data_IF_309724940417
#
_entry.id   IF_309724940417
#
_cell.length_a   1.000
_cell.length_b   1.000
_cell.length_c   1.000
_cell.angle_alpha   90.00
_cell.angle_beta   90.00
_cell.angle_gamma   90.00
#
_symmetry.space_group_name_H-M   'P 1'
#
loop_
_entity.id
_entity.type
_entity.pdbx_description
1 polymer ?
#
# COMPACT_ATOMS: atom_id res chain seq x y z
N UNK A 1 -15.05 -5.39 10.26
CA UNK A 1 -14.44 -5.19 9.00
C UNK A 1 -12.61 -5.47 9.06
N UNK A 2 -12.10 -6.58 7.80
CA UNK A 2 -10.92 -6.53 7.96
C UNK A 2 -10.41 -4.75 7.29
N UNK A 3 -9.01 -4.44 7.86
CA UNK A 3 -8.51 -3.19 8.06
C UNK A 3 -7.53 -3.26 6.63
N UNK A 4 -7.35 -4.58 6.32
CA UNK A 4 -6.67 -4.59 5.70
C UNK A 4 -6.50 -6.43 4.47
N UNK A 5 -6.48 -6.15 3.34
CA UNK A 5 -7.02 -7.04 2.57
C UNK A 5 -5.76 -6.73 1.11
N UNK A 6 -5.77 -8.27 0.77
CA UNK A 6 -4.78 -8.76 -0.71
C UNK A 6 -5.78 -8.90 -1.59
N UNK A 7 -5.29 -8.00 -2.55
CA UNK A 7 -6.44 -8.00 -3.86
C UNK A 7 -5.36 -8.46 -4.73
N UNK A 8 -5.67 -9.67 -5.20
CA UNK A 8 -5.07 -10.98 -6.69
C UNK A 8 -6.33 -11.47 -7.22
N UNK A 9 -6.27 -11.59 -8.69
CA UNK A 9 -7.08 -12.01 -9.09
C UNK A 9 -8.73 -11.74 -9.08
N UNK A 10 -8.53 -10.62 -8.73
CA UNK A 10 -10.17 -9.34 -8.64
C UNK A 10 -11.06 -9.96 -7.97
N UNK A 11 -10.13 -10.80 -7.10
CA UNK A 11 -10.63 -11.09 -5.14
C UNK A 11 -10.31 -10.51 -4.19
N UNK A 12 -10.34 -10.40 -3.02
CA UNK A 12 -10.07 -9.44 -1.98
C UNK A 12 -10.32 -10.47 -0.93
N UNK A 13 -8.96 -10.98 -0.01
CA UNK A 13 -8.86 -11.72 0.69
C UNK A 13 -8.33 -11.18 2.28
N UNK A 14 -8.74 -11.10 3.49
CA UNK A 14 -8.25 -10.55 4.80
C UNK A 14 -7.10 -10.95 4.97
N UNK A 15 -6.59 -9.79 5.53
CA UNK A 15 -5.29 -10.06 6.26
C UNK A 15 -5.65 -10.07 7.47
N UNK A 16 -4.50 -9.82 8.72
CA UNK A 16 -4.36 -10.28 10.05
C UNK A 16 -3.83 -8.79 10.25
N UNK A 17 -4.19 -8.23 11.12
CA UNK A 17 -3.50 -6.91 11.88
C UNK A 17 -1.63 -6.87 11.42
N UNK A 18 -1.32 -5.70 11.09
CA UNK A 18 -0.24 -5.13 11.13
C UNK A 18 0.60 -5.46 12.66
N UNK A 19 1.10 -6.43 12.78
CA UNK A 19 1.72 -6.46 14.23
C UNK A 19 3.45 -5.91 14.01
N UNK A 20 4.39 -6.29 15.18
CA UNK A 20 5.76 -6.03 14.99
C UNK A 20 5.95 -7.13 14.45
N UNK A 21 5.56 -8.55 15.25
CA UNK A 21 5.81 -9.97 14.95
C UNK A 21 5.67 -10.22 13.04
N UNK A 22 4.51 -9.54 12.51
CA UNK A 22 4.66 -9.92 10.89
C UNK A 22 5.18 -8.84 10.15
N UNK A 23 5.74 -7.48 10.87
CA UNK A 23 6.62 -6.39 10.57
C UNK A 23 8.14 -7.58 10.48
N UNK A 24 8.63 -7.80 11.62
CA UNK A 24 9.77 -8.75 11.66
C UNK A 24 9.79 -9.68 10.35
N UNK A 25 8.79 -10.85 10.32
CA UNK A 25 8.65 -11.44 9.09
C UNK A 25 8.91 -11.08 8.14
N UNK A 26 8.06 -9.58 7.21
CA UNK A 26 8.59 -8.90 6.47
C UNK A 26 10.46 -8.76 6.05
N UNK A 27 10.55 -8.27 7.06
CA UNK A 27 12.24 -7.41 6.74
C UNK A 27 12.73 -8.79 6.79
N UNK A 28 12.84 -9.79 7.27
CA UNK A 28 13.35 -11.18 6.94
C UNK A 28 13.53 -12.17 6.23
N UNK A 29 12.09 -11.79 5.34
CA UNK A 29 12.34 -12.21 3.85
C UNK A 29 12.71 -11.56 3.13
N UNK A 30 12.71 -9.81 3.41
CA UNK A 30 12.70 -9.14 2.03
C UNK A 30 14.88 -9.14 2.02
N UNK A 31 15.23 -9.34 3.50
CA UNK A 31 16.81 -9.48 3.68
C UNK A 31 17.24 -11.00 3.19
N UNK A 32 16.44 -11.68 2.83
CA UNK A 32 16.36 -12.89 2.46
C UNK A 32 16.72 -13.27 0.90
N UNK A 33 15.64 -12.55 0.15
CA UNK A 33 15.41 -11.81 -0.90
C UNK A 33 17.09 -11.22 -1.60
N UNK A 34 17.28 -10.46 -0.74
CA UNK A 34 18.54 -9.70 -1.11
C UNK A 34 19.60 -10.74 -0.96
N UNK A 35 20.38 -11.99 -0.52
CA UNK A 35 20.71 -12.46 0.24
C UNK A 35 21.35 -13.27 -1.04
N UNK A 36 22.42 -12.89 -1.58
CA UNK A 36 22.72 -14.13 -2.73
C UNK A 36 23.43 -15.31 -2.56
N UNK A 37 23.97 -15.93 -1.98
CA UNK A 37 24.07 -16.98 -1.28
C UNK A 37 22.82 -17.51 -0.41
N UNK A 38 21.67 -17.58 -0.45
CA UNK A 38 20.92 -18.15 -0.11
C UNK A 38 20.31 -18.50 -1.46
N UNK A 39 19.91 -20.16 -1.51
CA UNK A 39 18.89 -20.81 -2.68
C UNK A 39 17.33 -20.30 -3.11
N UNK A 40 17.48 -19.68 -4.91
CA UNK A 40 16.35 -19.27 -5.29
C UNK A 40 14.74 -20.01 -4.47
N UNK A 41 15.47 -21.35 -4.58
CA UNK A 41 14.17 -21.99 -4.17
C UNK A 41 13.13 -22.11 -2.55
N UNK A 42 14.74 -21.56 -1.77
CA UNK A 42 14.71 -21.33 -0.66
C UNK A 42 13.50 -19.67 -0.75
N UNK A 43 13.80 -19.12 -1.09
CA UNK A 43 13.17 -17.55 -1.30
C UNK A 43 11.62 -17.52 -1.20
N UNK A 44 11.76 -18.57 -2.98
CA UNK A 44 9.97 -18.91 -2.80
C UNK A 44 9.48 -19.70 -1.82
N UNK A 45 10.16 -20.70 -1.18
CA UNK A 45 9.39 -21.12 0.21
C UNK A 45 9.23 -19.94 1.02
N UNK A 46 10.03 -19.45 1.53
CA UNK A 46 9.92 -18.49 2.34
C UNK A 46 8.38 -17.48 2.17
N UNK A 47 8.87 -17.05 0.88
CA UNK A 47 7.07 -16.41 0.35
C UNK A 47 6.06 -17.01 0.61
N UNK A 48 6.31 -18.27 0.11
CA UNK A 48 4.74 -18.85 -0.24
C UNK A 48 4.29 -19.03 1.07
N UNK A 49 5.16 -19.39 1.99
CA UNK A 49 4.96 -19.97 3.57
C UNK A 49 3.87 -18.67 3.97
N UNK A 50 4.89 -17.83 3.80
CA UNK A 50 4.17 -16.18 4.34
C UNK A 50 2.80 -16.12 4.11
N UNK A 51 2.47 -16.07 2.50
CA UNK A 51 1.50 -15.66 2.52
C UNK A 51 0.75 -16.29 2.35
N UNK A 52 0.73 -18.15 2.67
CA UNK A 52 -0.24 -19.04 3.12
C UNK A 52 -1.12 -18.74 4.17
N UNK A 53 0.63 -18.12 5.74
CA UNK A 53 -0.11 -18.19 7.48
C UNK A 53 -0.92 -16.54 6.97
N UNK A 54 -0.22 -15.52 6.27
CA UNK A 54 -1.20 -14.30 6.14
C UNK A 54 -2.73 -14.77 5.55
N UNK A 55 -3.06 -15.19 4.69
CA UNK A 55 -4.66 -15.52 4.06
C UNK A 55 -5.33 -16.39 4.44
N UNK A 56 -4.34 -17.40 5.14
CA UNK A 56 -5.25 -19.11 5.41
C UNK A 56 -5.35 -20.12 4.49
N UNK A 57 -5.44 -21.53 4.82
CA UNK A 57 -4.90 -22.27 3.96
C UNK A 57 -6.06 -22.48 2.44
N UNK A 58 -8.10 -21.94 3.09
CA UNK A 58 -8.45 -21.89 1.91
C UNK A 58 -8.09 -20.89 0.85
N UNK A 59 -7.98 -19.57 1.20
CA UNK A 59 -7.48 -18.97 0.01
C UNK A 59 -6.00 -19.00 -0.75
N UNK A 60 -5.17 -19.63 0.09
CA UNK A 60 -3.99 -19.76 0.08
C UNK A 60 -4.59 -20.96 -1.38
N UNK A 61 -5.18 -21.78 -1.31
CA UNK A 61 -5.77 -22.92 -2.63
C UNK A 61 -5.92 -22.26 -3.65
N UNK A 62 -6.95 -21.56 -2.89
CA UNK A 62 -7.29 -20.36 -4.05
C UNK A 62 -6.43 -19.66 -5.07
N UNK A 63 -6.02 -18.88 -4.77
CA UNK A 63 -4.66 -17.78 -4.39
C UNK A 63 -3.72 -18.50 -5.88
N UNK A 64 -3.75 -19.67 -5.43
CA UNK A 64 -2.21 -20.73 -6.20
C UNK A 64 -3.12 -21.84 -6.99
N UNK A 65 -3.95 -22.00 -7.58
CA UNK A 65 -4.68 -23.07 -8.12
C UNK A 65 -4.48 -23.80 -8.09
N UNK A 66 -4.23 -24.16 -6.68
CA UNK A 66 -3.70 -25.86 -6.76
C UNK A 66 -4.74 -26.40 -5.01
N UNK A 67 -5.28 -27.37 -5.02
CA UNK A 67 -5.46 -28.01 -4.01
C UNK A 67 -4.29 -28.90 -3.19
N UNK A 68 -3.20 -28.96 -3.16
CA UNK A 68 -1.81 -29.52 -2.73
C UNK A 68 -0.95 -28.09 -2.28
N UNK A 69 -1.03 -27.86 -1.00
CA UNK A 69 0.22 -26.58 -0.76
C UNK A 69 1.27 -27.33 -0.20
N UNK A 70 1.32 -28.32 -0.45
CA UNK A 70 2.28 -29.25 0.04
C UNK A 70 3.26 -28.88 -1.20
N UNK A 71 3.46 -29.04 -2.89
CA UNK A 71 4.30 -29.29 -3.64
C UNK A 71 3.93 -27.78 -4.42
N UNK A 72 5.13 -27.12 -4.02
CA UNK A 72 5.28 -25.51 -4.51
C UNK A 72 5.80 -25.45 -5.93
N UNK A 73 6.66 -26.69 -6.15
CA UNK A 73 6.92 -27.16 -7.45
C UNK A 73 5.84 -26.96 -8.58
N UNK A 74 4.89 -26.96 -8.25
CA UNK A 74 3.69 -26.75 -9.68
C UNK A 74 2.89 -25.43 -9.48
N UNK A 75 3.47 -24.63 -8.70
CA UNK A 75 2.96 -23.19 -8.21
C UNK A 75 3.99 -22.49 -9.18
N UNK A 76 2.92 -21.17 -9.55
CA UNK A 76 3.54 -20.11 -10.61
C UNK A 76 4.38 -19.39 -9.65
N UNK A 77 5.83 -19.18 -9.87
CA UNK A 77 6.70 -17.98 -8.98
C UNK A 77 6.07 -16.97 -8.76
N UNK A 78 5.66 -16.09 -10.08
CA UNK A 78 4.80 -14.77 -10.10
C UNK A 78 3.88 -14.56 -8.87
N UNK A 79 2.97 -15.33 -9.35
CA UNK A 79 2.26 -15.61 -8.28
C UNK A 79 2.45 -15.37 -6.85
N UNK A 80 3.61 -15.94 -6.60
CA UNK A 80 4.09 -16.37 -4.99
C UNK A 80 4.87 -14.95 -5.04
N UNK A 81 5.37 -14.40 -5.82
CA UNK A 81 5.76 -12.75 -5.53
C UNK A 81 4.86 -11.70 -5.66
N UNK A 82 4.00 -11.75 -6.35
CA UNK A 82 2.91 -10.80 -6.65
C UNK A 82 2.08 -10.74 -5.38
N UNK A 83 1.42 -12.09 -4.85
CA UNK A 83 0.52 -12.34 -3.95
C UNK A 83 1.47 -11.94 -2.20
N UNK A 84 3.07 -11.88 -2.20
CA UNK A 84 3.22 -11.24 -1.22
C UNK A 84 3.77 -10.06 -1.05
N UNK A 85 4.49 -9.69 -2.23
CA UNK A 85 4.33 -8.08 -2.57
C UNK A 85 2.76 -7.42 -2.38
N UNK A 86 2.00 -7.37 -2.87
CA UNK A 86 0.25 -7.55 -2.42
C UNK A 86 -0.08 -7.50 -1.13
N UNK A 87 0.49 -7.89 -0.30
CA UNK A 87 -0.14 -8.13 1.48
C UNK A 87 1.36 -6.55 1.77
N UNK A 88 2.40 -6.86 1.45
CA UNK A 88 3.24 -5.32 1.76
C UNK A 88 2.48 -4.36 1.34
N UNK A 89 2.18 -4.25 0.26
CA UNK A 89 1.46 -2.90 0.01
C UNK A 89 0.18 -2.56 0.84
N UNK A 90 -0.20 -3.97 1.04
CA UNK A 90 -1.67 -3.67 1.95
C UNK A 90 -1.63 -3.27 3.21
N UNK A 91 -0.11 -3.58 3.70
CA UNK A 91 -0.01 -3.14 5.09
C UNK A 91 0.36 -1.67 4.71
N UNK A 92 0.83 -1.16 3.64
CA UNK A 92 1.74 -0.17 3.58
C UNK A 92 0.64 1.02 3.06
N UNK A 93 -0.53 0.82 2.83
CA UNK A 93 -1.96 1.21 2.20
C UNK A 93 -2.15 2.32 3.20
N UNK A 94 -2.45 2.16 4.53
CA UNK A 94 -3.08 2.83 5.58
C UNK A 94 -1.86 3.93 5.90
N UNK A 95 -0.91 3.79 5.71
CA UNK A 95 -0.12 4.58 5.96
C UNK A 95 -0.07 6.28 4.60
N UNK A 96 0.10 5.47 3.94
CA UNK A 96 0.32 6.04 2.04
C UNK A 96 -1.11 6.82 2.56
N UNK A 97 -2.23 6.31 2.86
CA UNK A 97 -4.04 7.07 2.80
C UNK A 97 -3.36 8.39 3.69
N UNK A 98 -3.18 8.07 4.88
CA UNK A 98 -2.99 9.18 5.78
C UNK A 98 -2.12 10.31 5.18
N UNK A 99 -0.79 10.00 4.90
CA UNK A 99 0.07 10.77 4.53
C UNK A 99 -0.55 11.47 3.13
N UNK A 100 -1.95 10.91 2.39
CA UNK A 100 -2.08 11.44 1.34
C UNK A 100 -3.30 12.75 1.63
N UNK A 101 -4.02 12.50 2.40
CA UNK A 101 -4.92 12.71 3.38
C UNK A 101 -4.67 14.40 3.91
N UNK A 102 -3.28 14.39 4.84
CA UNK A 102 -2.66 15.49 5.02
C UNK A 102 -2.39 16.43 3.78
N UNK A 103 -1.71 15.95 2.77
CA UNK A 103 -1.25 16.66 1.59
C UNK A 103 -2.20 17.18 1.12
N UNK A 104 -3.54 16.33 0.48
CA UNK A 104 -4.46 16.97 -0.04
C UNK A 104 -5.06 18.52 0.88
N UNK A 105 -5.22 18.33 2.07
CA UNK A 105 -5.78 18.93 3.24
C UNK A 105 -4.49 20.52 3.06
N UNK A 106 -3.47 20.05 3.06
CA UNK A 106 -2.29 21.27 2.78
C UNK A 106 -2.50 21.73 1.21
N UNK A 107 -2.53 21.09 0.58
CA UNK A 107 -2.85 22.20 -0.69
C UNK A 107 -4.34 22.67 -0.81
N UNK A 108 -4.64 22.26 -0.82
CA UNK A 108 -6.17 23.16 -0.47
C UNK A 108 -6.08 24.21 0.36
N UNK A 109 -5.62 24.18 1.15
CA UNK A 109 -5.35 25.59 2.23
C UNK A 109 -4.52 26.39 1.35
N UNK A 110 -3.79 25.94 0.82
CA UNK A 110 -2.88 26.92 -0.12
C UNK A 110 -3.61 27.39 -1.25
N UNK A 111 -4.51 27.15 -2.07
CA UNK A 111 -4.94 27.58 -3.28
C UNK A 111 -6.28 28.35 -2.62
N UNK A 112 -6.76 28.02 -1.54
CA UNK A 112 -7.94 29.01 -0.50
C UNK A 112 -6.86 30.43 -0.58
N UNK A 113 -5.87 29.88 0.48
CA UNK A 113 -4.88 31.14 0.26
C UNK A 113 -4.67 32.61 -0.52
N UNK A 114 -4.04 31.51 -1.56
CA UNK A 114 -4.39 32.46 -2.65
C UNK A 114 -5.14 33.11 -3.27
N UNK A 115 -6.65 32.51 -3.73
CA UNK A 115 -7.62 32.60 -3.78
C UNK A 115 -8.23 34.27 -2.65
N UNK A 116 -8.06 33.91 -1.58
CA UNK A 116 -8.02 34.92 -0.64
C UNK A 116 -7.20 36.02 -1.15
N UNK A 117 -5.64 35.71 -0.94
CA UNK A 117 -5.15 37.21 -1.50
C UNK A 117 -5.61 37.88 -2.57
N UNK A 118 -5.90 36.88 -3.56
CA UNK A 118 -6.29 37.53 -4.93
C UNK A 118 -7.25 38.78 -4.74
N UNK A 119 -8.41 38.34 -4.14
CA UNK A 119 -9.41 38.93 -3.86
C UNK A 119 -9.18 40.36 -2.96
N UNK A 120 -8.56 39.96 -1.52
CA UNK A 120 -7.81 41.72 -1.16
C UNK A 120 -7.88 42.24 -2.10
N UNK A 121 -6.43 42.07 -3.04
CA UNK A 121 -5.94 42.94 -3.50
C UNK A 121 -7.00 43.20 -5.19
N UNK A 122 -8.09 42.73 -5.79
CA UNK A 122 -8.26 43.50 -6.12
C UNK A 122 -9.77 44.53 -5.34
N UNK A 123 -10.10 43.75 -3.96
CA UNK A 123 -10.85 45.29 -3.14
C UNK A 123 -10.43 46.49 -3.16
N UNK A 124 -8.71 46.61 -2.68
CA UNK A 124 -7.50 47.48 -2.43
C UNK A 124 -7.64 48.14 -4.19
N UNK A 125 -7.67 47.60 -5.34
CA UNK A 125 -7.45 48.11 -6.17
C UNK A 125 -8.93 49.09 -6.42
N UNK A 126 -9.78 48.82 -6.40
CA UNK A 126 -10.85 49.00 -6.57
C UNK A 126 -11.17 50.70 -5.45
N UNK A 127 -10.65 50.52 -4.20
CA UNK A 127 -10.48 51.35 -3.30
C UNK A 127 -9.92 52.75 -3.82
N UNK A 128 -8.47 52.10 -4.58
CA UNK A 128 -7.24 53.24 -5.25
C UNK A 128 -7.92 53.90 -6.16
N UNK A 129 -8.72 53.26 -7.12
CA UNK A 129 -9.47 53.59 -8.30
C UNK A 129 -10.73 54.73 -8.01
N UNK A 130 -11.65 54.39 -6.98
CA UNK A 130 -12.44 55.37 -6.42
C UNK A 130 -12.07 56.92 -5.35
N UNK A 131 -10.57 56.56 -5.19
CA UNK A 131 -9.86 58.16 -4.15
C UNK A 131 -9.27 58.69 -5.78
N UNK A 132 -9.20 58.29 -6.62
CA UNK A 132 -8.31 59.12 -7.86
C UNK A 132 -9.37 59.25 -8.82
N UNK A 133 -10.92 59.13 -8.69
CA UNK A 133 -11.77 59.51 -9.08
C UNK A 133 -12.41 60.78 -8.58
N UNK A 134 -11.50 61.16 -7.06
CA UNK A 134 -12.46 62.60 -6.70
C UNK A 134 -11.49 63.78 -6.93
#
# INVERSE_FOLDING_TARGET
MAEYALKIHNREYELPKKTISVQERIDKIDDDNEKKLLPKRKKYENMFAFVKDMVGEDAAKEIFETDDLSRIDDIDLCTITISYLGIVDAYSKAIRDYQMDGSESAINNEVLGKVISLAKSVETIQNVTSQVQK
#
